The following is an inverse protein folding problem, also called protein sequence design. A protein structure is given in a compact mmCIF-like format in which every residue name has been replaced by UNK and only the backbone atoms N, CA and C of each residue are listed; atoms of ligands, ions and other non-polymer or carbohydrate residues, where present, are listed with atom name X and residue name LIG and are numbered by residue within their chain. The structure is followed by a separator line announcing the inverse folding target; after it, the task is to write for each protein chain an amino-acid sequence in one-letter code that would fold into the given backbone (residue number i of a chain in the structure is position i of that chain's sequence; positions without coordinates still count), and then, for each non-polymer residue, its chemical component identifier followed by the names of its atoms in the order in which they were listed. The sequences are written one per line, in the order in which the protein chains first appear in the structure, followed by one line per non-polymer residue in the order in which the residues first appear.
data_IF_836974183479
#
_entry.id   IF_836974183479
#
_cell.length_a   1.000
_cell.length_b   1.000
_cell.length_c   1.000
_cell.angle_alpha   90.00
_cell.angle_beta   90.00
_cell.angle_gamma   90.00
#
_symmetry.space_group_name_H-M   'P 1'
#
loop_
_entity.id
_entity.type
_entity.pdbx_description
1 polymer ?
#
# COMPACT_ATOMS: atom_id res chain seq x y z
N UNK A 1 18.04 42.75 4.21
CA UNK A 1 17.00 41.64 4.69
C UNK A 1 16.46 40.95 3.17
N UNK A 2 16.96 40.15 3.25
CA UNK A 2 16.92 39.14 1.84
C UNK A 2 15.08 38.66 2.68
N UNK A 3 14.01 38.83 1.74
CA UNK A 3 13.20 37.84 1.91
C UNK A 3 13.45 36.85 0.80
N UNK A 4 13.34 35.69 1.48
CA UNK A 4 13.43 34.67 0.78
C UNK A 4 12.18 33.82 0.67
N UNK A 5 11.37 33.95 -0.73
CA UNK A 5 10.37 33.56 -1.03
C UNK A 5 11.10 31.95 -1.23
N UNK A 6 10.12 31.55 -0.11
CA UNK A 6 9.84 29.79 -0.40
C UNK A 6 9.11 29.61 -1.83
N UNK A 7 9.19 29.10 -2.77
CA UNK A 7 8.95 29.16 -4.05
C UNK A 7 7.76 28.19 -3.67
N UNK A 8 6.69 28.00 -4.00
CA UNK A 8 5.31 26.70 -3.25
C UNK A 8 5.97 26.17 -4.62
N UNK A 9 6.20 25.63 -5.36
CA UNK A 9 6.44 25.12 -6.38
C UNK A 9 7.65 24.05 -6.20
N UNK A 10 8.67 24.62 -5.06
CA UNK A 10 9.36 23.38 -5.03
C UNK A 10 9.00 22.68 -4.00
N UNK A 11 8.45 23.09 -2.87
CA UNK A 11 7.50 22.07 -2.47
C UNK A 11 6.69 20.98 -3.05
N UNK A 12 5.91 21.16 -3.57
CA UNK A 12 5.28 20.28 -4.78
C UNK A 12 6.26 19.25 -5.60
N UNK A 13 7.53 20.13 -6.38
CA UNK A 13 8.26 19.09 -6.81
C UNK A 13 8.97 17.66 -5.84
N UNK A 14 9.13 18.25 -4.62
CA UNK A 14 10.45 17.41 -3.67
C UNK A 14 9.46 16.29 -3.18
N UNK A 15 8.37 16.86 -2.99
CA UNK A 15 6.89 15.84 -2.81
C UNK A 15 7.03 14.73 -3.75
N UNK A 16 6.46 15.19 -5.04
CA UNK A 16 6.49 14.70 -6.07
C UNK A 16 7.68 13.33 -6.18
N UNK A 17 8.72 13.71 -6.28
CA UNK A 17 10.15 13.10 -6.77
C UNK A 17 10.48 11.72 -5.57
N UNK A 18 9.93 12.33 -4.23
CA UNK A 18 9.86 11.45 -3.01
C UNK A 18 8.34 10.28 -3.18
N UNK A 19 7.91 10.48 -3.65
CA UNK A 19 6.53 9.56 -4.23
C UNK A 19 7.42 8.86 -5.12
N UNK A 20 7.41 9.99 -6.57
CA UNK A 20 7.80 8.94 -7.25
C UNK A 20 9.08 7.25 -7.13
N UNK A 21 9.94 8.21 -5.62
CA UNK A 21 11.15 6.92 -5.66
C UNK A 21 10.37 5.75 -4.58
N UNK A 22 9.52 5.88 -3.55
CA UNK A 22 8.76 5.42 -2.70
C UNK A 22 7.64 4.24 -3.57
N UNK A 23 7.14 5.02 -4.36
CA UNK A 23 6.38 4.10 -4.97
C UNK A 23 6.51 3.18 -6.49
N UNK A 24 8.37 3.42 -6.70
CA UNK A 24 9.13 2.56 -7.66
C UNK A 24 8.84 1.62 -7.43
N UNK A 25 8.53 0.66 -8.53
CA UNK A 25 8.81 -0.91 -8.17
C UNK A 25 10.46 -1.47 -7.88
N UNK A 26 11.38 -0.65 -8.25
CA UNK A 26 12.48 -0.88 -7.67
C UNK A 26 12.98 -0.38 -6.25
N UNK A 27 11.90 0.25 -5.11
CA UNK A 27 11.57 0.39 -4.00
C UNK A 27 11.95 -1.17 -3.16
N UNK A 28 12.90 -0.97 -2.46
CA UNK A 28 13.46 -2.65 -2.07
C UNK A 28 12.28 -3.20 -0.66
N UNK A 29 10.75 -2.98 -0.46
CA UNK A 29 10.32 -3.39 -0.02
C UNK A 29 9.63 -5.04 -0.45
N UNK A 30 10.18 -5.43 -1.78
CA UNK A 30 9.62 -6.90 -1.87
C UNK A 30 8.18 -6.99 -2.30
N UNK A 31 7.86 -5.73 -2.42
CA UNK A 31 6.10 -5.75 -2.63
C UNK A 31 5.77 -6.92 -4.34
N UNK A 32 6.69 -7.11 -5.18
CA UNK A 32 6.97 -7.58 -6.46
C UNK A 32 6.74 -9.17 -5.79
N UNK A 33 6.65 -9.61 -4.72
CA UNK A 33 6.64 -10.90 -4.55
C UNK A 33 4.78 -11.50 -3.89
N UNK A 34 4.31 -10.33 -4.03
CA UNK A 34 2.95 -10.38 -3.28
C UNK A 34 2.01 -10.72 -4.33
N UNK A 35 1.17 -11.74 -3.77
CA UNK A 35 -0.11 -11.59 -5.23
C UNK A 35 -1.70 -11.08 -4.54
N UNK A 36 -2.12 -11.10 -3.02
CA UNK A 36 -2.71 -11.20 -2.57
C UNK A 36 -4.10 -12.24 -2.96
N UNK A 37 -3.26 -13.24 -3.04
CA UNK A 37 -4.66 -14.51 -3.40
C UNK A 37 -4.61 -14.23 -4.92
N UNK A 38 -4.22 -13.66 -5.65
CA UNK A 38 -4.74 -13.64 -7.25
C UNK A 38 -4.03 -14.95 -8.28
N UNK A 39 -3.15 -15.73 -7.44
CA UNK A 39 -2.21 -16.94 -8.22
C UNK A 39 -3.03 -18.15 -7.87
N UNK A 40 -3.87 -18.30 -6.91
CA UNK A 40 -5.07 -19.15 -6.35
C UNK A 40 -6.35 -18.36 -7.25
N UNK A 41 -6.21 -17.48 -7.46
CA UNK A 41 -7.92 -16.47 -8.44
C UNK A 41 -7.85 -16.91 -9.71
N UNK A 42 -6.26 -16.74 -10.51
CA UNK A 42 -5.88 -17.62 -11.81
C UNK A 42 -6.41 -18.85 -11.90
N UNK A 43 -5.29 -19.83 -11.09
CA UNK A 43 -5.53 -21.37 -11.51
C UNK A 43 -7.21 -21.93 -11.17
N UNK A 44 -7.76 -21.16 -10.10
CA UNK A 44 -9.31 -21.62 -10.14
C UNK A 44 -9.97 -20.79 -11.20
N UNK A 45 -9.52 -20.23 -12.26
CA UNK A 45 -10.22 -19.96 -13.60
C UNK A 45 -10.99 -18.81 -12.98
N UNK A 46 -10.78 -17.84 -12.52
CA UNK A 46 -11.84 -16.68 -11.93
C UNK A 46 -11.28 -15.66 -12.46
N UNK A 47 -9.72 -15.73 -12.55
CA UNK A 47 -9.14 -14.75 -13.53
C UNK A 47 -8.24 -15.03 -14.46
N UNK A 48 -9.02 -14.87 -15.99
CA UNK A 48 -8.62 -15.13 -16.72
C UNK A 48 -8.08 -14.68 -18.44
N UNK A 49 -8.70 -13.20 -17.73
CA UNK A 49 -7.94 -11.86 -18.98
C UNK A 49 -7.92 -10.97 -18.28
N UNK A 50 -7.72 -9.81 -19.34
CA UNK A 50 -7.16 -8.55 -18.85
C UNK A 50 -9.00 -7.94 -17.74
N UNK A 51 -9.80 -8.22 -18.37
CA UNK A 51 -10.98 -7.74 -17.78
C UNK A 51 -11.65 -8.24 -16.42
N UNK A 52 -10.84 -9.45 -16.34
CA UNK A 52 -10.73 -10.63 -15.19
C UNK A 52 -9.18 -9.48 -14.29
N UNK A 53 -8.50 -9.59 -14.58
CA UNK A 53 -7.80 -8.24 -13.92
C UNK A 53 -8.28 -7.14 -13.46
N UNK A 54 -9.02 -6.35 -14.54
CA UNK A 54 -9.03 -5.44 -14.24
C UNK A 54 -10.13 -5.28 -12.86
N UNK A 55 -11.44 -6.20 -12.45
CA UNK A 55 -12.50 -6.59 -11.84
C UNK A 55 -11.67 -7.01 -10.78
N UNK A 56 -10.59 -7.83 -10.42
CA UNK A 56 -10.42 -8.78 -9.64
C UNK A 56 -9.63 -6.79 -8.64
N UNK A 57 -8.84 -6.25 -9.29
CA UNK A 57 -7.22 -4.95 -8.85
C UNK A 57 -8.44 -4.20 -7.96
N UNK A 58 -9.53 -3.77 -8.90
CA UNK A 58 -10.80 -3.12 -8.29
C UNK A 58 -11.41 -3.26 -7.09
N UNK A 59 -11.69 -4.93 -7.29
CA UNK A 59 -12.35 -5.74 -6.11
C UNK A 59 -11.19 -5.30 -4.97
N UNK A 60 -10.16 -5.59 -5.08
CA UNK A 60 -9.02 -5.27 -4.15
C UNK A 60 -8.92 -4.06 -3.36
N UNK A 61 -8.80 -2.66 -4.07
CA UNK A 61 -8.44 -1.37 -3.72
C UNK A 61 -9.95 -1.03 -2.96
N UNK A 62 -11.40 -1.57 -3.87
CA UNK A 62 -12.15 -0.85 -2.82
C UNK A 62 -12.96 -1.68 -2.22
N UNK A 63 -12.60 -2.83 -1.97
CA UNK A 63 -13.37 -4.27 -0.77
C UNK A 63 -12.38 -5.00 0.13
N UNK A 64 -11.21 -4.99 -0.35
CA UNK A 64 -10.21 -5.82 0.12
C UNK A 64 -8.91 -5.03 0.20
N UNK A 65 -7.72 -5.47 1.03
CA UNK A 65 -6.97 -5.04 1.53
C UNK A 65 -6.76 -3.17 1.34
N UNK A 66 -7.09 -2.81 -0.20
CA UNK A 66 -7.30 -1.41 -0.10
C UNK A 66 -7.82 -0.16 0.82
N UNK A 67 -8.88 -0.90 1.29
CA UNK A 67 -10.16 -0.63 2.19
C UNK A 67 -9.77 -0.34 3.31
N UNK A 68 -8.96 -0.99 3.77
CA UNK A 68 -8.24 -1.36 5.32
C UNK A 68 -6.90 -0.46 5.33
N UNK A 69 -5.89 -0.83 3.98
CA UNK A 69 -4.22 -0.43 4.77
C UNK A 69 -4.75 1.73 4.20
N UNK A 70 -5.84 1.55 3.32
CA UNK A 70 -5.97 3.20 2.98
C UNK A 70 -6.42 4.29 3.85
N UNK A 71 -7.48 3.75 5.25
CA UNK A 71 -7.58 4.69 6.47
C UNK A 71 -6.50 4.38 7.34
N UNK A 72 -5.94 3.15 7.40
CA UNK A 72 -4.75 2.97 8.38
C UNK A 72 -3.13 3.92 7.63
N UNK A 73 -3.61 4.18 6.37
CA UNK A 73 -2.32 5.22 6.24
C UNK A 73 -2.78 6.80 6.49
N UNK A 74 -3.76 6.84 6.34
CA UNK A 74 -4.69 8.14 6.57
C UNK A 74 -4.45 8.26 7.83
N UNK A 75 -4.67 7.80 9.01
CA UNK A 75 -4.72 7.56 10.08
C UNK A 75 -3.20 8.05 10.72
N UNK A 76 -2.41 7.16 10.34
CA UNK A 76 -0.75 7.23 10.71
C UNK A 76 -0.44 8.57 10.14
N UNK A 77 -0.85 9.24 9.08
CA UNK A 77 -0.19 10.43 8.42
C UNK A 77 -0.89 11.80 9.05
N UNK A 78 -2.67 11.51 9.68
CA UNK A 78 -2.81 12.44 11.13
C UNK A 78 -2.25 12.54 12.19
N UNK A 79 -1.52 11.18 12.63
CA UNK A 79 -1.07 11.19 13.80
C UNK A 79 0.39 11.93 13.69
N UNK A 80 0.99 11.47 12.69
CA UNK A 80 2.01 12.03 12.40
C UNK A 80 2.42 13.86 12.05
N UNK A 81 1.28 14.50 11.46
CA UNK A 81 1.54 15.95 10.98
C UNK A 81 1.31 16.33 12.58
N UNK A 82 0.45 15.70 13.43
CA UNK A 82 0.07 16.33 14.58
C UNK A 82 1.29 16.05 15.73
N UNK A 83 2.33 15.17 15.27
CA UNK A 83 3.50 15.05 16.27
C UNK A 83 2.91 14.18 17.18
N UNK A 84 1.62 13.04 16.86
CA UNK A 84 1.10 12.48 18.02
C UNK A 84 1.71 11.23 18.26
N UNK A 85 2.56 10.63 18.73
CA UNK A 85 3.23 9.67 19.24
C UNK A 85 2.47 8.53 19.55
N UNK A 86 1.31 9.16 20.49
CA UNK A 86 0.30 7.90 21.11
C UNK A 86 -0.58 7.54 20.00
N UNK A 87 -1.25 8.40 19.21
CA UNK A 87 -2.22 8.04 18.28
C UNK A 87 -1.63 7.48 17.49
N UNK A 88 -0.42 7.63 16.73
CA UNK A 88 0.49 6.74 15.87
C UNK A 88 0.99 5.25 15.95
N UNK A 89 1.21 5.50 17.72
CA UNK A 89 1.11 3.60 18.18
C UNK A 89 -0.23 3.00 18.43
N UNK A 90 -1.09 3.31 18.71
CA UNK A 90 -2.61 3.03 18.88
C UNK A 90 -3.16 2.50 16.79
N UNK A 91 -2.54 3.50 16.14
CA UNK A 91 -2.84 3.19 14.52
C UNK A 91 -1.73 1.64 14.40
N UNK A 92 -0.54 1.49 14.67
CA UNK A 92 0.45 1.04 14.53
C UNK A 92 0.02 -0.76 14.59
N UNK A 93 -0.40 -0.16 16.01
CA UNK A 93 -0.80 -2.20 16.63
C UNK A 93 -2.28 -2.06 15.83
N UNK A 94 -3.35 -1.20 15.45
CA UNK A 94 -4.51 -1.65 15.27
C UNK A 94 -4.28 -2.37 13.89
N UNK A 95 -3.18 -1.63 12.98
CA UNK A 95 -3.20 -2.21 11.63
C UNK A 95 -2.04 -3.39 11.89
N UNK A 96 -1.20 -3.82 12.86
CA UNK A 96 -0.83 -5.23 12.70
C UNK A 96 -2.02 -5.98 13.14
N UNK A 97 -2.78 -5.61 14.01
CA UNK A 97 -4.06 -6.82 13.84
C UNK A 97 -4.91 -6.79 13.25
N UNK A 98 -4.87 -5.79 12.14
CA UNK A 98 -5.65 -5.99 11.10
C UNK A 98 -5.46 -7.07 9.86
N UNK A 99 -4.34 -7.70 9.98
CA UNK A 99 -3.87 -8.33 9.10
C UNK A 99 -4.42 -9.88 9.40
N UNK A 100 -5.88 -10.48 8.60
CA UNK A 100 -6.36 -11.37 8.48
C UNK A 100 -5.75 -13.13 8.20
N UNK A 101 -4.46 -12.65 7.75
CA UNK A 101 -3.99 -14.63 7.31
C UNK A 101 -2.72 -14.70 8.37
N UNK A 102 -2.03 -15.30 8.57
CA UNK A 102 -0.60 -14.90 8.91
C UNK A 102 0.16 -15.08 7.93
N UNK A 103 0.29 -15.17 7.01
CA UNK A 103 0.89 -14.82 5.40
C UNK A 103 0.72 -13.03 5.19
N UNK A 104 -0.28 -12.25 5.25
CA UNK A 104 -0.47 -11.16 4.96
C UNK A 104 -0.03 -10.32 6.14
N UNK A 105 0.12 -11.30 7.62
CA UNK A 105 0.79 -10.21 8.60
C UNK A 105 2.16 -10.28 8.47
N UNK A 106 2.88 -11.34 7.76
CA UNK A 106 4.56 -11.64 7.55
C UNK A 106 4.57 -10.50 6.47
N UNK A 107 4.25 -10.37 5.45
CA UNK A 107 3.96 -9.58 4.34
C UNK A 107 4.39 -8.52 4.51
N UNK A 108 2.95 -7.82 5.30
CA UNK A 108 2.61 -6.35 5.27
C UNK A 108 3.82 -6.01 6.37
N UNK A 109 3.94 -6.67 7.76
CA UNK A 109 5.35 -6.13 8.79
C UNK A 109 6.73 -6.61 8.17
N UNK A 110 7.02 -7.13 6.98
CA UNK A 110 8.26 -6.97 6.15
C UNK A 110 8.84 -6.06 5.23
N UNK A 111 7.60 -5.19 4.70
CA UNK A 111 7.32 -4.50 4.05
C UNK A 111 7.67 -3.42 4.76
N UNK A 112 6.87 -3.11 5.61
CA UNK A 112 6.84 -2.14 6.56
C UNK A 112 8.18 -1.76 7.11
N UNK A 113 8.93 -2.74 7.59
CA UNK A 113 10.25 -2.61 8.12
C UNK A 113 11.23 -2.12 7.42
N UNK A 114 10.96 -3.23 5.96
CA UNK A 114 11.78 -2.27 5.01
C UNK A 114 11.70 -1.26 4.61
N UNK A 115 10.72 -0.64 4.26
CA UNK A 115 10.07 0.54 3.66
C UNK A 115 10.73 1.83 5.25
N UNK A 116 10.65 1.15 6.19
CA UNK A 116 11.15 2.20 7.16
C UNK A 116 13.05 1.95 7.50
N UNK A 117 13.23 1.02 7.32
CA UNK A 117 14.84 1.02 7.38
C UNK A 117 15.24 1.81 6.15
N UNK A 118 14.65 1.83 4.81
CA UNK A 118 15.66 2.34 3.49
C UNK A 118 15.11 3.70 3.71
N UNK A 119 14.19 4.43 4.20
CA UNK A 119 13.43 5.82 4.39
C UNK A 119 14.62 5.95 5.44
N UNK A 120 14.65 5.30 6.58
CA UNK A 120 15.60 6.03 7.47
C UNK A 120 16.59 6.38 6.92
N UNK A 121 17.32 5.38 6.23
CA UNK A 121 18.35 5.69 5.59
C UNK A 121 18.30 7.00 4.56
N UNK A 122 17.76 6.48 3.60
CA UNK A 122 18.10 7.72 2.38
C UNK A 122 17.31 8.98 2.40
N UNK A 123 16.61 9.08 3.22
CA UNK A 123 15.89 10.35 3.77
C UNK A 123 15.50 10.42 5.39
N UNK A 124 16.66 10.87 5.88
CA UNK A 124 16.94 10.93 7.17
C UNK A 124 15.62 11.69 8.15
N UNK A 125 15.05 10.98 8.90
CA UNK A 125 13.59 11.42 9.35
C UNK A 125 13.84 10.81 10.69
N UNK A 126 14.23 11.69 12.38
CA UNK A 126 15.06 10.90 13.09
C UNK A 126 13.81 10.58 14.27
N UNK A 127 12.31 10.93 13.61
CA UNK A 127 10.96 10.02 14.09
C UNK A 127 10.84 8.62 13.77
N UNK A 128 11.22 8.29 12.42
CA UNK A 128 11.51 7.13 11.94
C UNK A 128 12.19 6.09 13.15
N UNK A 129 13.29 6.34 13.70
CA UNK A 129 13.90 5.29 14.46
C UNK A 129 13.37 4.93 15.74
N UNK A 130 12.52 5.88 16.27
CA UNK A 130 11.73 6.38 17.04
C UNK A 130 10.59 4.91 16.96
N UNK A 131 9.61 5.48 15.99
CA UNK A 131 8.57 4.60 15.39
C UNK A 131 9.02 2.71 14.88
N UNK A 132 10.10 2.90 14.88
CA UNK A 132 10.77 1.65 14.66
C UNK A 132 11.52 0.59 15.57
N UNK A 133 11.54 1.47 16.95
CA UNK A 133 12.03 0.89 18.11
C UNK A 133 10.81 0.92 18.68
N UNK A 134 9.93 1.52 18.53
CA UNK A 134 8.40 0.66 19.56
C UNK A 134 7.67 -0.11 18.95
N UNK A 135 7.29 -0.47 17.82
CA UNK A 135 7.22 -1.33 17.51
C UNK A 135 7.97 -2.48 16.25
N UNK A 136 8.74 -3.39 16.73
CA UNK A 136 9.93 -3.94 16.16
C UNK A 136 9.21 -4.87 15.83
N UNK A 137 9.12 -4.92 14.15
CA UNK A 137 8.81 -6.28 13.63
C UNK A 137 7.02 -6.13 13.55
N UNK A 138 6.75 -5.65 13.67
CA UNK A 138 4.81 -5.16 13.94
C UNK A 138 4.64 -3.96 13.10
N UNK A 139 5.49 -3.50 12.38
CA UNK A 139 4.91 -2.20 11.68
C UNK A 139 4.97 -1.91 10.27
N UNK A 140 3.53 -2.24 9.95
CA UNK A 140 2.59 -2.47 8.66
C UNK A 140 3.25 -1.29 7.70
N UNK A 141 3.32 -1.30 6.36
CA UNK A 141 3.53 -0.87 5.26
C UNK A 141 2.69 0.56 4.77
N UNK A 142 1.54 0.37 5.08
CA UNK A 142 0.65 1.66 4.79
C UNK A 142 0.81 2.45 6.12
N UNK A 143 1.50 2.17 7.44
CA UNK A 143 1.30 2.63 8.87
C UNK A 143 2.96 3.78 8.32
N UNK A 144 4.08 2.86 8.23
CA UNK A 144 5.06 3.24 7.79
C UNK A 144 5.00 4.63 6.81
N UNK A 145 4.22 3.99 5.62
CA UNK A 145 4.48 5.09 4.65
C UNK A 145 3.25 5.98 4.84
N UNK A 146 2.30 6.30 5.52
CA UNK A 146 1.56 7.06 5.81
C UNK A 146 2.26 8.23 7.06
N UNK A 147 3.05 7.76 7.64
CA UNK A 147 4.08 8.27 8.88
C UNK A 147 5.08 9.05 7.95
N UNK A 148 5.88 8.61 7.29
CA UNK A 148 6.48 9.40 6.07
C UNK A 148 6.51 10.27 5.21
N UNK A 149 5.28 10.33 4.65
CA UNK A 149 4.44 11.31 3.88
C UNK A 149 3.92 12.40 4.84
N UNK A 150 3.35 12.32 5.93
CA UNK A 150 3.25 13.22 7.38
C UNK A 150 4.33 13.70 7.39
N UNK A 151 5.45 12.95 8.20
CA UNK A 151 6.80 14.15 8.06
C UNK A 151 7.28 14.80 6.99
N UNK A 152 7.00 14.43 5.96
CA UNK A 152 8.11 14.66 4.70
C UNK A 152 6.92 16.27 3.77
N UNK A 153 5.73 16.23 4.90
CA UNK A 153 4.77 17.50 4.17
C UNK A 153 4.37 16.83 2.91
N UNK A 154 3.79 16.06 2.78
CA UNK A 154 3.03 15.41 1.52
C UNK A 154 1.65 15.68 1.55
N UNK A 155 0.93 16.45 1.09
CA UNK A 155 -0.22 16.15 0.96
C UNK A 155 -1.14 14.90 1.27
N UNK A 156 -1.92 14.45 1.99
CA UNK A 156 -2.32 13.09 2.22
C UNK A 156 -3.22 12.55 1.17
N UNK A 157 -3.88 13.07 0.39
CA UNK A 157 -4.51 13.14 -0.54
C UNK A 157 -3.94 12.64 -1.73
N UNK A 158 -2.47 13.07 -2.10
CA UNK A 158 -1.47 12.33 -2.96
C UNK A 158 -0.46 11.98 -2.36
N UNK A 159 -0.47 11.16 -1.16
CA UNK A 159 0.35 9.74 -0.44
C UNK A 159 -0.44 9.07 -0.57
N UNK A 160 -1.91 9.06 -0.75
CA UNK A 160 -2.83 8.42 -0.66
C UNK A 160 -2.80 7.25 -1.99
N UNK A 161 -3.31 8.55 -3.19
CA UNK A 161 -3.58 8.44 -4.53
C UNK A 161 -2.16 7.68 -5.06
N UNK A 162 -1.08 7.90 -4.40
CA UNK A 162 0.31 7.44 -5.03
C UNK A 162 0.71 5.72 -4.41
N UNK A 163 0.21 5.51 -3.30
CA UNK A 163 0.28 4.23 -2.64
C UNK A 163 -0.60 3.44 -3.14
N UNK A 164 -1.92 3.40 -3.51
CA UNK A 164 -2.69 3.01 -4.47
C UNK A 164 -2.85 2.75 -5.46
N UNK A 165 -2.20 3.49 -6.29
CA UNK A 165 -1.55 3.40 -7.45
C UNK A 165 -0.48 2.72 -7.77
N UNK A 166 0.23 2.48 -6.80
CA UNK A 166 1.52 1.81 -6.46
C UNK A 166 0.93 0.00 -6.16
N UNK A 167 -0.12 -0.13 -5.38
CA UNK A 167 -0.45 -1.17 -5.09
C UNK A 167 -1.53 -1.72 -6.38
N UNK A 168 -1.90 -0.93 -6.92
CA UNK A 168 -3.17 -1.48 -8.09
C UNK A 168 -1.80 -2.04 -9.32
N UNK A 169 -0.86 -1.35 -9.52
CA UNK A 169 -0.01 -1.67 -10.26
C UNK A 169 1.02 -3.14 -10.20
N UNK A 170 1.11 -3.04 -8.65
CA UNK A 170 1.88 -4.47 -8.45
C UNK A 170 1.22 -5.62 -8.70
N UNK A 171 -0.29 -5.78 -8.71
CA UNK A 171 -1.09 -6.85 -8.89
C UNK A 171 -1.49 -7.10 -10.26
N UNK A 172 -1.06 -5.57 -11.16
CA UNK A 172 -1.72 -5.66 -12.69
C UNK A 172 -0.11 -6.66 -13.00
N UNK A 173 1.11 -6.01 -12.35
CA UNK A 173 1.94 -6.99 -12.92
C UNK A 173 2.31 -7.98 -12.34
N UNK A 174 1.95 -8.91 -11.29
CA UNK A 174 1.39 -10.44 -11.17
C UNK A 174 0.32 -11.24 -12.34
N UNK A 175 -0.18 -10.11 -12.26
CA UNK A 175 -1.55 -10.41 -13.30
C UNK A 175 -0.90 -10.67 -14.82
N UNK A 176 0.30 -9.98 -15.25
CA UNK A 176 0.74 -9.97 -16.49
C UNK A 176 1.68 -11.33 -16.78
N UNK A 177 1.78 -11.60 -14.93
CA UNK A 177 2.72 -12.80 -15.56
C UNK A 177 1.40 -14.09 -15.23
N UNK A 178 0.97 -14.02 -14.24
CA UNK A 178 0.00 -15.51 -13.98
C UNK A 178 -1.57 -15.57 -15.21
N UNK A 179 -1.48 -13.97 -15.68
CA UNK A 179 -2.79 -14.70 -16.59
C UNK A 179 -2.05 -14.93 -18.06
N UNK A 180 -0.77 -15.33 -18.36
CA UNK A 180 -0.46 -14.57 -19.80
C UNK A 180 -0.61 -13.43 -20.60
N UNK A 181 -0.69 -12.53 -20.08
CA UNK A 181 -1.47 -11.33 -20.33
C UNK A 181 0.07 -10.30 -21.39
N UNK A 182 -0.06 -9.73 -22.36
CA UNK A 182 0.78 -9.19 -22.93
C UNK A 182 1.22 -7.52 -22.38
N UNK A 183 2.44 -7.40 -22.42
CA UNK A 183 2.98 -6.39 -21.38
C UNK A 183 1.92 -4.69 -21.59
N UNK A 184 1.44 -4.77 -23.43
CA UNK A 184 0.51 -3.52 -23.27
C UNK A 184 -0.76 -3.68 -23.22
N UNK A 185 -1.68 -5.18 -22.61
CA UNK A 185 -2.63 -5.44 -21.78
C UNK A 185 -2.47 -4.61 -20.45
N UNK A 186 -1.35 -5.19 -19.81
CA UNK A 186 -0.94 -4.95 -18.83
C UNK A 186 -0.92 -3.08 -18.56
N UNK A 187 -0.46 -2.40 -19.42
CA UNK A 187 -0.53 -0.42 -19.29
C UNK A 187 -1.79 -0.49 -19.60
N UNK A 188 -2.84 -0.51 -20.44
CA UNK A 188 -4.40 -0.91 -20.40
C UNK A 188 -4.77 -0.83 -19.65
N UNK A 189 -4.62 -2.23 -18.30
CA UNK A 189 -5.43 -2.59 -16.99
C UNK A 189 -4.79 -0.77 -16.32
N UNK A 190 -3.79 -0.89 -15.87
CA UNK A 190 -3.07 0.40 -15.34
C UNK A 190 -3.81 1.78 -15.50
N UNK A 191 -4.15 2.01 -16.89
CA UNK A 191 -5.13 3.07 -17.70
C UNK A 191 -6.22 3.46 -16.87
N UNK A 192 -6.15 2.10 -17.04
CA UNK A 192 -8.12 1.70 -16.97
C UNK A 192 -8.44 1.73 -15.36
N UNK A 193 -7.72 1.63 -14.46
CA UNK A 193 -7.73 1.54 -12.98
C UNK A 193 -7.67 2.96 -12.35
N UNK A 194 -7.80 3.79 -13.22
CA UNK A 194 -7.20 5.12 -13.02
C UNK A 194 -8.83 5.53 -12.20
N UNK A 195 -9.83 5.24 -12.62
CA UNK A 195 -11.19 5.82 -11.75
C UNK A 195 -11.17 5.05 -10.39
N UNK A 196 -11.12 3.72 -9.93
CA UNK A 196 -10.88 2.96 -9.28
C UNK A 196 -10.02 3.47 -8.26
N UNK A 197 -8.57 3.88 -8.52
CA UNK A 197 -7.62 4.42 -7.51
C UNK A 197 -7.96 5.98 -6.92
N UNK A 198 -8.83 6.62 -8.04
CA UNK A 198 -9.33 7.85 -7.07
C UNK A 198 -10.72 7.76 -6.32
N UNK A 199 -11.29 6.46 -6.27
CA UNK A 199 -12.87 6.09 -5.57
C UNK A 199 -12.08 5.42 -4.17
N UNK A 200 -11.17 5.08 -4.50
CA UNK A 200 -10.34 4.17 -3.48
C UNK A 200 -9.70 5.40 -2.37
N UNK A 201 -8.82 5.97 -2.71
CA UNK A 201 -8.24 7.12 -2.30
C UNK A 201 -9.12 8.22 -1.95
N UNK A 202 -10.41 8.92 -2.59
CA UNK A 202 -11.74 9.55 -1.71
C UNK A 202 -12.27 9.12 -0.64
N UNK A 203 -12.57 7.62 -0.86
CA UNK A 203 -13.10 6.62 0.72
C UNK A 203 -11.85 6.56 2.07
N UNK A 204 -10.54 6.35 1.41
CA UNK A 204 -9.74 6.32 2.72
C UNK A 204 -9.39 7.61 3.37
N UNK A 205 -9.89 8.65 2.97
CA UNK A 205 -9.45 10.04 3.40
C UNK A 205 -10.80 10.21 4.53
N UNK A 206 -12.50 9.70 4.20
CA UNK A 206 -13.28 9.76 5.48
C UNK A 206 -13.39 8.94 6.09
N UNK A 207 -13.35 7.51 5.56
CA UNK A 207 -13.45 6.60 6.44
C UNK A 207 -12.65 6.76 7.84
N UNK A 208 -13.49 6.63 9.13
CA UNK A 208 -12.88 6.44 10.42
C UNK A 208 -12.58 5.27 10.73
N UNK A 209 -11.74 4.86 11.56
CA UNK A 209 -11.24 3.75 11.88
C UNK A 209 -12.04 2.48 12.41
N UNK A 210 -13.10 2.99 13.14
CA UNK A 210 -14.20 2.06 13.55
C UNK A 210 -14.96 1.38 12.29
N UNK A 211 -14.59 2.04 11.11
CA UNK A 211 -15.59 1.90 10.47
C UNK A 211 -14.74 1.22 9.02
N UNK A 212 -13.64 0.80 9.49
CA UNK A 212 -12.42 0.06 8.72
C UNK A 212 -12.89 -1.62 8.56
N UNK A 213 -13.04 -2.07 7.54
CA UNK A 213 -13.52 -3.47 6.69
C UNK A 213 -13.02 -3.33 5.83
N UNK A 214 -13.02 -5.11 5.64
CA UNK A 214 -13.16 -5.75 4.20
C UNK A 214 -14.73 -5.80 4.03
N UNK A 215 -15.00 -6.37 2.72
CA UNK A 215 -16.74 -6.79 2.39
C UNK A 215 -16.38 -8.11 0.95
N UNK A 216 -14.70 -8.59 0.99
CA UNK A 216 -14.04 -8.93 -0.01
C UNK A 216 -13.91 -10.58 0.50
N UNK A 217 -14.83 -11.18 0.68
CA UNK A 217 -14.31 -12.87 1.03
C UNK A 217 -14.11 -13.97 0.53
N UNK A 218 -14.20 -13.08 -0.99
CA UNK A 218 -12.89 -14.45 -1.74
C UNK A 218 -11.95 -14.06 -1.97
N UNK A 219 -11.25 -12.95 -1.24
CA UNK A 219 -10.05 -12.46 -1.80
C UNK A 219 -9.55 -13.01 -0.52
N UNK A 220 -10.61 -13.18 0.81
CA UNK A 220 -9.52 -13.76 1.75
C UNK A 220 -9.59 -15.18 1.99
N UNK A 221 -10.52 -15.95 1.06
CA UNK A 221 -10.77 -17.19 1.10
C UNK A 221 -9.30 -17.76 -0.19
N UNK A 222 -9.16 -16.83 -0.69
CA UNK A 222 -8.12 -17.06 -1.96
C UNK A 222 -6.90 -16.95 -1.39
N UNK A 223 -6.64 -16.08 -0.51
CA UNK A 223 -5.02 -16.08 0.35
C UNK A 223 -5.03 -17.30 1.36
N UNK A 224 -6.44 -17.67 2.04
CA UNK A 224 -6.16 -18.63 2.87
C UNK A 224 -5.87 -20.13 1.64
N UNK A 225 -6.35 -20.21 0.95
CA UNK A 225 -5.79 -21.03 0.35
C UNK A 225 -4.84 -21.17 -0.15
N UNK A 226 -3.80 -19.96 -1.04
CA UNK A 226 -2.69 -20.03 -0.93
C UNK A 226 -1.36 -20.56 -0.18
N UNK A 227 -1.88 -20.09 0.98
CA UNK A 227 -1.22 -20.71 2.42
C UNK A 227 -0.70 -22.70 2.07
N UNK A 228 -2.01 -23.52 1.88
CA UNK A 228 -1.79 -24.55 1.07
C UNK A 228 -1.23 -24.98 0.18
N UNK A 229 -0.78 -23.88 -1.22
CA UNK A 229 -0.79 -24.57 -2.02
C UNK A 229 0.15 -25.11 -2.32
N UNK A 230 0.37 -25.94 -3.21
CA UNK A 230 1.68 -27.33 -3.51
C UNK A 230 2.30 -26.54 -4.53
N UNK A 231 2.02 -25.66 -5.19
CA UNK A 231 3.00 -24.96 -6.64
C UNK A 231 2.81 -23.41 -6.26
N UNK A 232 4.00 -22.90 -5.64
CA UNK A 232 3.97 -21.83 -5.80
C UNK A 232 5.12 -20.67 -6.81
N UNK A 233 4.55 -19.59 -7.36
CA UNK A 233 5.73 -18.71 -7.70
C UNK A 233 5.77 -17.85 -7.33
N UNK A 234 4.74 -17.21 -5.98
CA UNK A 234 4.63 -16.06 -5.52
C UNK A 234 4.47 -16.29 -3.57
N UNK A 235 5.05 -14.93 -2.77
CA UNK A 235 5.01 -15.61 -1.74
C UNK A 235 3.88 -14.43 -1.38
N UNK A 236 2.45 -15.22 -0.65
CA UNK A 236 1.70 -13.89 -0.43
C UNK A 236 1.89 -13.65 1.03
#
# INVERSE_FOLDING_TARGET
MATTITDPIQGGDAALYRLLAWTSPAYPVGAYTYSHGLETAVEDGAVTNRAGLIAYVEAALGRGAGAVDGPLLSASWRAAVADDAAALDEVAELAAAWRGTAETALESSAQGAAFASVTAAAWPEPRFAALMARHPRRLVHPVAFGAAAGWSGIPLRTALFSWLGAFAANLVSAGVRLVPLGQTDGQIATATLLPAVQAAAEAALTTELDEVGTSAPVLDLFSMRHETQYTRLFRS
#
